data_IF_260779690098
#
_entry.id   IF_260779690098
#
_cell.length_a   1.000
_cell.length_b   1.000
_cell.length_c   1.000
_cell.angle_alpha   90.00
_cell.angle_beta   90.00
_cell.angle_gamma   90.00
#
_symmetry.space_group_name_H-M   'P 1'
#
loop_
_entity.id
_entity.type
_entity.pdbx_description
1 polymer ?
#
# COMPACT_ATOMS: atom_id res chain seq x y z
N UNK A 1 -26.74 2.25 -7.00
CA UNK A 1 -25.42 2.55 -6.87
C UNK A 1 -24.81 2.01 -5.55
N UNK A 2 -24.12 1.06 -5.63
CA UNK A 2 -23.19 0.78 -4.10
C UNK A 2 -22.35 2.35 -3.48
N UNK A 3 -22.50 2.02 -2.20
CA UNK A 3 -22.00 3.25 -1.76
C UNK A 3 -20.73 2.57 -1.00
N UNK A 4 -19.66 3.20 -2.52
CA UNK A 4 -18.16 2.63 -1.95
C UNK A 4 -17.50 3.53 -0.57
N UNK A 5 -18.10 3.80 0.34
CA UNK A 5 -17.59 4.42 1.44
C UNK A 5 -17.76 3.18 2.32
N UNK A 6 -18.72 1.90 1.89
CA UNK A 6 -18.76 0.87 2.87
C UNK A 6 -18.21 0.02 2.32
N UNK A 7 -17.79 -1.10 3.09
CA UNK A 7 -17.22 -2.18 3.07
C UNK A 7 -18.03 -3.29 2.65
N UNK A 8 -17.65 -4.36 1.98
CA UNK A 8 -18.77 -5.35 1.19
C UNK A 8 -18.69 -6.53 2.56
N UNK A 9 -19.40 -7.63 2.43
CA UNK A 9 -19.28 -8.48 3.72
C UNK A 9 -18.86 -9.55 2.52
N UNK A 10 -17.98 -10.59 3.36
CA UNK A 10 -17.33 -11.77 2.64
C UNK A 10 -18.98 -12.91 1.40
N UNK A 11 -20.07 -12.39 2.07
CA UNK A 11 -21.08 -13.47 1.37
C UNK A 11 -21.36 -12.38 0.15
N UNK A 12 -20.88 -11.03 0.21
CA UNK A 12 -21.74 -10.46 -0.86
C UNK A 12 -20.41 -9.99 -1.76
N UNK A 13 -19.09 -10.17 -1.52
CA UNK A 13 -18.06 -10.06 -2.03
C UNK A 13 -18.22 -10.51 -3.38
N UNK A 14 -17.87 -10.04 -4.65
CA UNK A 14 -17.46 -10.66 -5.92
C UNK A 14 -16.73 -11.79 -5.93
N UNK A 15 -17.83 -13.05 -6.60
CA UNK A 15 -16.60 -14.34 -6.46
C UNK A 15 -15.03 -14.23 -7.28
N UNK A 16 -14.67 -13.55 -7.72
CA UNK A 16 -13.31 -13.38 -8.68
C UNK A 16 -13.00 -14.34 -9.49
N UNK A 17 -11.72 -15.43 -9.60
CA UNK A 17 -11.18 -15.99 -10.61
C UNK A 17 -10.71 -17.21 -9.44
N UNK A 18 -10.51 -18.12 -10.20
CA UNK A 18 -9.16 -19.27 -9.58
C UNK A 18 -7.93 -18.70 -10.03
N UNK A 19 -7.67 -18.69 -11.65
CA UNK A 19 -6.54 -18.27 -12.45
C UNK A 19 -5.89 -16.44 -12.25
N UNK A 20 -4.98 -16.96 -11.76
CA UNK A 20 -4.11 -15.39 -11.21
C UNK A 20 -3.96 -14.70 -12.35
N UNK A 21 -3.47 -13.40 -12.27
CA UNK A 21 -2.99 -12.57 -13.07
C UNK A 21 -2.18 -12.80 -13.67
N UNK A 22 -2.11 -12.92 -15.51
CA UNK A 22 -0.80 -13.00 -15.77
C UNK A 22 0.24 -11.72 -15.53
N UNK A 23 1.65 -11.46 -15.04
CA UNK A 23 2.03 -10.11 -15.14
C UNK A 23 3.46 -10.40 -15.75
N UNK A 24 4.37 -9.41 -16.23
CA UNK A 24 5.19 -8.96 -16.83
C UNK A 24 6.60 -9.35 -15.52
N UNK A 25 7.47 -10.18 -15.59
CA UNK A 25 8.15 -10.47 -14.38
C UNK A 25 9.57 -9.51 -13.90
N UNK A 26 9.92 -8.55 -15.28
CA UNK A 26 10.83 -7.84 -14.97
C UNK A 26 10.21 -6.59 -14.77
N UNK A 27 11.21 -6.03 -14.00
CA UNK A 27 10.41 -4.45 -12.61
C UNK A 27 10.98 -3.60 -14.17
N UNK A 28 10.05 -2.76 -14.65
CA UNK A 28 10.80 -1.69 -15.82
C UNK A 28 11.82 -0.45 -15.18
N UNK A 29 12.01 -0.39 -14.12
CA UNK A 29 13.17 0.45 -13.34
C UNK A 29 14.26 -0.07 -13.40
N UNK A 30 14.43 -1.16 -11.78
CA UNK A 30 15.63 -1.55 -11.63
C UNK A 30 15.87 -3.09 -11.81
N UNK A 31 15.20 -3.32 -13.04
CA UNK A 31 15.28 -5.24 -13.53
C UNK A 31 15.23 -6.08 -12.70
N UNK A 32 14.86 -6.28 -11.46
CA UNK A 32 14.46 -6.48 -10.75
C UNK A 32 13.18 -7.52 -11.19
N UNK A 33 12.96 -8.72 -10.87
CA UNK A 33 12.03 -9.96 -10.71
C UNK A 33 10.94 -9.50 -9.92
N UNK A 34 9.64 -8.81 -10.34
CA UNK A 34 8.79 -8.83 -9.61
C UNK A 34 7.99 -9.91 -8.88
N UNK A 35 8.20 -11.20 -9.05
CA UNK A 35 7.24 -12.54 -8.49
C UNK A 35 8.25 -13.48 -7.44
N UNK A 36 9.44 -13.15 -7.40
CA UNK A 36 10.78 -13.35 -6.62
C UNK A 36 9.84 -13.04 -5.11
N UNK A 37 10.34 -13.75 -4.42
CA UNK A 37 9.64 -13.68 -3.01
C UNK A 37 10.96 -13.28 -2.14
N UNK A 38 11.28 -12.87 -1.16
CA UNK A 38 11.94 -12.05 -0.76
C UNK A 38 13.05 -13.00 -0.01
N UNK A 39 14.37 -12.88 -0.21
CA UNK A 39 16.10 -14.20 0.35
C UNK A 39 15.94 -13.87 1.89
N UNK A 40 16.56 -14.45 2.24
CA UNK A 40 16.83 -14.22 3.85
C UNK A 40 17.83 -13.07 4.00
N UNK A 41 17.98 -12.27 3.55
CA UNK A 41 18.21 -10.74 4.09
C UNK A 41 17.59 -10.00 3.70
N UNK A 42 16.36 -9.97 2.94
CA UNK A 42 14.79 -8.92 2.61
C UNK A 42 13.72 -9.18 3.51
N UNK A 43 13.12 -8.28 3.55
CA UNK A 43 11.93 -8.34 4.03
C UNK A 43 10.98 -7.79 2.87
N UNK A 44 9.34 -8.13 3.22
CA UNK A 44 7.95 -7.61 2.62
C UNK A 44 7.39 -6.96 3.80
N UNK A 45 6.71 -5.88 2.82
CA UNK A 45 5.50 -5.51 3.24
C UNK A 45 4.53 -5.10 2.19
N UNK A 46 3.15 -5.19 2.57
CA UNK A 46 2.31 -4.65 2.02
C UNK A 46 1.68 -3.35 2.24
N UNK A 47 1.54 -2.32 1.16
CA UNK A 47 0.96 -0.81 1.91
C UNK A 47 0.01 -0.67 0.53
N UNK A 48 -1.07 0.13 1.75
CA UNK A 48 -2.37 1.06 0.73
C UNK A 48 -2.54 2.06 1.62
N UNK A 49 -2.00 2.82 0.08
CA UNK A 49 -1.80 4.60 -0.09
C UNK A 49 -2.40 5.18 -1.07
N UNK A 50 -3.81 4.88 -1.06
CA UNK A 50 -4.90 5.66 -2.17
C UNK A 50 -4.12 4.79 -3.56
N UNK A 51 -3.97 5.84 -4.60
CA UNK A 51 -3.65 5.33 -5.88
C UNK A 51 -2.05 5.02 -6.30
N UNK A 52 -1.97 3.49 -6.52
CA UNK A 52 -1.00 2.70 -6.34
C UNK A 52 -0.18 3.28 -7.18
N UNK A 53 -0.33 3.95 -8.21
CA UNK A 53 0.98 4.09 -9.29
C UNK A 53 1.79 5.56 -8.89
N UNK A 54 1.15 6.30 -8.01
CA UNK A 54 1.94 7.18 -7.37
C UNK A 54 2.62 6.63 -6.22
N UNK A 55 2.27 5.36 -5.20
CA UNK A 55 2.77 5.00 -4.34
C UNK A 55 4.04 4.06 -4.60
N UNK A 56 3.75 3.10 -5.38
CA UNK A 56 4.85 2.43 -5.96
C UNK A 56 6.20 3.15 -6.46
N UNK A 57 5.59 4.55 -7.09
CA UNK A 57 6.41 4.96 -7.63
C UNK A 57 7.45 5.78 -6.55
N UNK A 58 7.15 6.29 -5.41
CA UNK A 58 7.96 6.57 -4.04
C UNK A 58 8.75 5.75 -3.92
N UNK A 59 8.02 4.61 -3.45
CA UNK A 59 8.99 3.35 -3.08
C UNK A 59 9.99 2.70 -3.86
N UNK A 60 9.65 2.96 -5.01
CA UNK A 60 11.12 2.00 -5.78
C UNK A 60 12.17 2.96 -6.28
N UNK A 61 12.49 4.63 -5.66
CA UNK A 61 12.82 5.41 -5.64
C UNK A 61 14.15 5.61 -4.35
N UNK A 62 13.36 4.78 -3.22
CA UNK A 62 14.25 4.64 -1.79
C UNK A 62 15.29 3.78 -2.32
N UNK A 63 16.56 4.36 -1.27
CA UNK A 63 17.49 3.30 -1.07
C UNK A 63 17.25 1.97 -0.45
N UNK A 64 17.46 1.34 -0.46
CA UNK A 64 17.33 -0.21 0.14
C UNK A 64 16.04 -0.54 -0.09
N UNK A 65 15.18 -0.24 -1.16
CA UNK A 65 14.64 -0.98 -1.88
C UNK A 65 14.70 -2.03 -3.05
N UNK A 66 14.67 -2.97 -3.01
CA UNK A 66 15.02 -4.01 -4.06
C UNK A 66 14.10 -4.26 -5.21
N UNK A 67 12.45 -4.71 -4.66
CA UNK A 67 11.69 -5.00 -6.20
C UNK A 67 10.49 -4.32 -5.18
N UNK A 68 9.60 -3.53 -6.47
CA UNK A 68 7.72 -3.27 -6.18
C UNK A 68 6.49 -3.92 -6.65
N UNK A 69 5.97 -4.20 -6.35
CA UNK A 69 4.68 -4.21 -7.27
C UNK A 69 3.50 -3.76 -7.06
N UNK A 70 2.81 -3.71 -7.84
CA UNK A 70 1.32 -2.89 -7.25
C UNK A 70 0.52 -4.24 -7.79
N UNK A 71 -1.17 -4.32 -6.81
CA UNK A 71 -1.97 -5.24 -6.64
C UNK A 71 -3.00 -4.86 -5.93
N UNK A 72 -3.92 -5.87 -5.30
CA UNK A 72 -4.95 -5.67 -4.20
C UNK A 72 -4.85 -6.38 -3.53
N UNK A 73 -5.09 -6.27 -2.13
CA UNK A 73 -5.15 -6.82 -0.69
C UNK A 73 -6.14 -6.39 0.56
N UNK A 74 -6.10 -7.12 1.69
CA UNK A 74 -7.39 -7.03 2.41
C UNK A 74 -8.95 -7.12 1.84
N UNK A 75 -8.89 -7.84 0.31
CA UNK A 75 -10.73 -8.14 0.78
C UNK A 75 -11.06 -9.74 0.98
N UNK A 76 -11.77 -9.69 0.28
CA UNK A 76 -12.38 -11.03 0.23
C UNK A 76 -12.30 -12.18 -1.38
N UNK A 77 -12.47 -10.98 -2.43
CA UNK A 77 -12.49 -11.58 -4.24
C UNK A 77 -11.07 -12.77 -4.34
N UNK A 78 -11.31 -13.37 -4.92
CA UNK A 78 -10.27 -14.32 -5.26
C UNK A 78 -9.23 -13.25 -7.12
N UNK A 79 -7.92 -13.23 -7.00
CA UNK A 79 -7.45 -12.70 -8.09
C UNK A 79 -7.91 -11.67 -8.65
N UNK A 80 -8.68 -10.93 -8.15
CA UNK A 80 -9.84 -9.85 -8.74
C UNK A 80 -9.02 -8.77 -10.00
N UNK A 81 -9.39 -8.27 -10.80
CA UNK A 81 -9.29 -7.47 -12.02
C UNK A 81 -9.35 -6.01 -11.60
N UNK A 82 -8.75 -4.95 -11.62
CA UNK A 82 -8.92 -3.26 -11.61
C UNK A 82 -10.43 -3.19 -11.81
N UNK A 83 -11.32 -3.71 -13.02
CA UNK A 83 -12.52 -3.16 -12.88
C UNK A 83 -13.47 -3.64 -11.71
N UNK A 84 -13.27 -4.82 -11.55
CA UNK A 84 -14.06 -5.81 -10.59
C UNK A 84 -13.17 -4.96 -8.87
N UNK A 85 -12.40 -4.64 -8.92
CA UNK A 85 -11.86 -3.48 -7.08
C UNK A 85 -12.53 -2.16 -7.43
N UNK A 86 -12.36 -1.53 -8.84
CA UNK A 86 -12.93 -0.26 -9.00
C UNK A 86 -14.50 -0.24 -9.03
N UNK A 87 -15.22 -1.34 -8.96
CA UNK A 87 -16.48 -1.42 -8.43
C UNK A 87 -17.00 -1.32 -6.72
N UNK A 88 -16.08 -1.33 -6.15
CA UNK A 88 -15.78 -1.41 -4.81
C UNK A 88 -16.76 -2.95 -4.20
N UNK A 89 -16.74 -4.05 -4.99
CA UNK A 89 -17.45 -5.17 -4.33
C UNK A 89 -16.72 -6.30 -4.39
N UNK A 90 -15.29 -5.90 -4.29
CA UNK A 90 -14.05 -7.27 -3.66
C UNK A 90 -13.72 -6.72 -2.47
N UNK A 91 -13.91 -5.34 -1.69
CA UNK A 91 -13.59 -5.60 -0.57
C UNK A 91 -12.26 -5.13 -0.15
N UNK A 92 -11.08 -5.08 -1.36
CA UNK A 92 -9.73 -4.91 -1.68
C UNK A 92 -9.38 -3.46 -1.53
N UNK A 93 -8.46 -3.22 -1.58
CA UNK A 93 -7.46 -2.39 -1.50
C UNK A 93 -6.04 -2.05 -2.66
N UNK A 94 -6.45 -1.47 -3.25
CA UNK A 94 -4.75 -0.30 -3.80
C UNK A 94 -3.58 -0.88 -2.58
N UNK A 95 -2.57 -1.70 -3.21
CA UNK A 95 -1.54 -1.70 -2.62
C UNK A 95 -0.25 -1.83 -3.41
N UNK A 96 1.27 -1.44 -2.77
CA UNK A 96 1.95 -1.87 -3.30
C UNK A 96 2.98 -3.11 -3.01
N UNK A 97 3.12 -4.09 -2.70
CA UNK A 97 4.49 -5.09 -2.58
C UNK A 97 5.67 -4.58 -2.35
N UNK A 98 6.40 -4.25 -1.32
CA UNK A 98 7.81 -3.51 -1.52
C UNK A 98 8.71 -5.09 -0.75
N UNK A 99 9.40 -5.01 -1.31
CA UNK A 99 10.64 -6.11 -0.87
C UNK A 99 11.80 -5.19 -0.80
N UNK A 100 12.06 -5.03 0.40
CA UNK A 100 14.04 -3.92 0.67
C UNK A 100 14.55 -5.14 2.00
N UNK A 101 15.73 -3.99 1.59
CA UNK A 101 17.04 -4.74 2.32
C UNK A 101 16.69 -4.47 4.01
N UNK A 102 16.29 -4.75 4.99
CA UNK A 102 16.28 -4.16 6.51
C UNK A 102 17.61 -3.41 6.83
N UNK A 103 18.55 -3.72 6.23
CA UNK A 103 20.21 -3.19 7.26
C UNK A 103 20.25 -2.05 5.90
N UNK A 104 20.03 -1.68 4.78
CA UNK A 104 19.81 -0.01 3.96
C UNK A 104 18.30 0.92 4.35
N UNK A 105 17.63 0.19 4.46
CA UNK A 105 16.04 0.79 5.17
C UNK A 105 15.69 0.00 5.96
N UNK A 106 15.54 0.35 7.41
CA UNK A 106 15.13 0.06 8.34
C UNK A 106 13.54 -0.08 8.30
N UNK A 107 12.62 -0.78 8.96
CA UNK A 107 11.07 -0.61 8.35
C UNK A 107 10.33 0.52 8.68
N UNK A 108 11.10 0.87 10.35
CA UNK A 108 10.30 2.43 10.74
C UNK A 108 10.38 3.66 9.58
N UNK A 109 11.75 3.80 8.69
CA UNK A 109 12.26 4.65 7.88
C UNK A 109 11.10 4.46 6.71
N UNK A 110 11.02 2.97 6.03
CA UNK A 110 9.81 3.13 5.13
C UNK A 110 8.65 3.20 5.43
N UNK A 111 8.35 3.12 6.79
CA UNK A 111 6.94 3.67 7.03
C UNK A 111 6.85 5.47 7.76
N UNK A 112 7.79 5.80 7.76
CA UNK A 112 8.21 7.26 8.02
C UNK A 112 7.53 7.80 6.94
N UNK A 113 8.75 7.07 5.58
CA UNK A 113 8.06 7.44 4.08
C UNK A 113 6.71 7.43 3.74
N UNK A 114 5.68 6.40 3.99
CA UNK A 114 4.63 6.26 4.02
C UNK A 114 4.11 7.26 4.95
N UNK A 115 3.80 7.60 5.50
CA UNK A 115 2.71 8.39 7.05
C UNK A 115 3.23 9.88 6.31
N UNK A 116 4.42 10.09 5.99
CA UNK A 116 4.38 11.21 5.35
C UNK A 116 4.02 11.92 3.69
N UNK A 117 3.66 10.51 3.27
CA UNK A 117 3.32 11.12 1.59
C UNK A 117 2.31 10.53 1.20
N UNK A 118 0.78 10.32 2.34
CA UNK A 118 -0.47 10.29 2.08
C UNK A 118 -1.28 10.90 3.28
N UNK A 119 -2.55 11.37 2.94
CA UNK A 119 -3.05 11.33 4.23
C UNK A 119 -3.85 10.20 5.07
N UNK A 120 -3.15 9.86 5.95
CA UNK A 120 -3.98 8.52 6.62
C UNK A 120 -5.35 8.70 7.20
N UNK A 121 -6.10 10.02 7.06
CA UNK A 121 -7.16 10.35 7.99
C UNK A 121 -8.35 10.48 7.58
N UNK A 122 -8.53 10.42 6.20
CA UNK A 122 -9.31 9.79 5.08
C UNK A 122 -10.44 8.91 4.68
N UNK A 123 -10.08 7.31 5.79
CA UNK A 123 -11.09 6.92 5.54
C UNK A 123 -10.86 5.83 4.38
N UNK A 124 -11.78 5.75 3.67
CA UNK A 124 -12.77 5.29 2.77
C UNK A 124 -11.81 6.02 1.39
N UNK A 125 -11.44 6.87 1.17
CA UNK A 125 -10.79 7.90 0.09
C UNK A 125 -9.17 8.55 0.09
N UNK A 126 -8.44 8.68 -1.25
CA UNK A 126 -7.37 9.67 -0.64
C UNK A 126 -7.71 10.27 -1.86
N UNK A 127 -7.42 11.85 -1.04
CA UNK A 127 -7.24 12.88 -1.97
C UNK A 127 -9.00 13.21 -2.51
N UNK A 128 -8.48 12.85 -4.07
CA UNK A 128 -9.86 13.48 -4.96
C UNK A 128 -10.39 11.33 -5.46
N UNK A 129 -9.72 10.45 -4.83
CA UNK A 129 -9.47 9.15 -4.97
C UNK A 129 -10.75 8.61 -4.24
N UNK A 130 -12.02 8.30 -4.52
CA UNK A 130 -12.79 8.20 -3.38
C UNK A 130 -13.42 6.31 -3.62
N UNK A 131 -13.56 6.04 -2.66
CA UNK A 131 -13.76 4.14 -2.62
C UNK A 131 -12.97 3.68 -1.17
N UNK A 132 -13.34 2.18 -0.90
CA UNK A 132 -12.36 1.44 -0.65
C UNK A 132 -11.41 0.89 -0.53
N UNK A 133 -10.95 1.12 -1.78
CA UNK A 133 -10.21 0.89 -2.73
C UNK A 133 -8.91 1.46 -2.90
N UNK A 134 -9.27 3.03 -2.00
CA UNK A 134 -8.60 3.96 -1.93
C UNK A 134 -7.71 3.90 -0.51
N UNK A 135 -8.47 3.05 0.85
CA UNK A 135 -7.78 3.12 2.26
C UNK A 135 -6.44 3.03 2.56
N UNK A 136 -6.38 3.65 3.66
CA UNK A 136 -5.07 3.95 4.06
C UNK A 136 -4.65 2.36 4.90
N UNK A 137 -3.60 1.60 4.25
CA UNK A 137 -3.11 0.15 4.75
C UNK A 137 -2.07 -0.08 4.67
N UNK A 138 -1.76 -0.96 6.39
CA UNK A 138 -0.53 -2.02 6.13
C UNK A 138 -0.62 -3.22 6.32
N UNK A 139 0.03 -4.36 5.47
CA UNK A 139 -0.16 -5.27 5.88
C UNK A 139 1.38 -6.16 5.90
N UNK A 140 1.45 -6.58 7.48
CA UNK A 140 2.59 -7.20 7.80
C UNK A 140 2.65 -8.72 8.04
N UNK A 141 3.77 -9.21 7.64
CA UNK A 141 4.39 -10.44 7.71
C UNK A 141 5.12 -11.41 8.51
N UNK A 142 5.32 -10.64 9.55
CA UNK A 142 5.22 -10.82 11.30
C UNK A 142 5.22 -9.80 12.36
N UNK A 143 5.12 -10.52 13.12
CA UNK A 143 4.59 -10.02 14.87
C UNK A 143 5.41 -9.05 14.99
N UNK A 144 6.99 -8.84 14.79
CA UNK A 144 7.79 -7.47 15.16
C UNK A 144 7.54 -6.49 14.14
N UNK A 145 7.20 -7.03 12.77
CA UNK A 145 6.47 -5.73 11.46
C UNK A 145 5.08 -5.55 12.25
N UNK A 146 4.06 -5.96 12.52
CA UNK A 146 2.59 -4.96 13.23
C UNK A 146 3.63 -4.75 13.99
N UNK A 147 4.15 -4.68 15.46
CA UNK A 147 4.25 -4.29 16.46
C UNK A 147 5.14 -3.03 16.44
N UNK A 148 6.29 -2.59 14.97
CA UNK A 148 6.74 -1.58 14.43
C UNK A 148 5.42 -0.79 13.86
N UNK A 149 4.69 -1.13 13.07
CA UNK A 149 3.50 -0.70 12.32
C UNK A 149 2.93 0.21 13.28
N UNK A 150 2.34 -0.71 14.59
CA UNK A 150 1.35 -0.03 15.49
C UNK A 150 2.00 0.78 15.84
N UNK A 151 3.62 1.00 16.79
CA UNK A 151 4.04 1.89 17.26
C UNK A 151 3.92 3.42 16.58
N UNK A 152 4.66 2.69 15.45
CA UNK A 152 4.63 3.94 13.76
C UNK A 152 3.32 4.85 14.08
N UNK A 153 2.24 3.96 13.55
CA UNK A 153 0.59 4.46 14.21
C UNK A 153 0.36 5.79 15.54
N UNK A 154 1.10 5.19 16.13
CA UNK A 154 0.94 6.38 18.03
C UNK A 154 1.49 7.22 17.87
N UNK A 155 2.82 6.98 17.04
CA UNK A 155 3.73 8.32 17.29
C UNK A 155 3.24 9.15 16.16
N UNK A 156 2.79 8.52 14.55
CA UNK A 156 2.47 9.56 14.10
C UNK A 156 1.33 10.13 14.65
N UNK A 157 -0.41 9.39 15.34
CA UNK A 157 -1.13 9.89 15.39
C UNK A 157 -0.50 11.47 16.52
N UNK A 158 0.21 10.83 17.64
CA UNK A 158 0.70 12.01 18.34
C UNK A 158 0.67 13.31 17.62
N UNK A 159 1.56 13.43 16.56
CA UNK A 159 1.86 14.28 15.79
C UNK A 159 0.34 15.28 14.82
N UNK A 160 -0.14 14.51 14.57
CA UNK A 160 -1.42 14.45 13.72
C UNK A 160 -2.63 15.15 14.63
N UNK A 161 -2.30 15.09 15.80
CA UNK A 161 -3.09 15.52 17.11
C UNK A 161 -2.63 16.89 17.67
N UNK A 162 -1.46 17.15 17.59
CA UNK A 162 -0.57 18.46 17.71
C UNK A 162 -1.17 19.38 16.53
N UNK A 163 -1.31 19.27 15.63
CA UNK A 163 -1.72 19.81 14.28
C UNK A 163 -3.51 19.86 13.76
N UNK A 164 -3.95 19.21 14.92
CA UNK A 164 -5.38 19.15 15.01
C UNK A 164 -5.96 18.96 13.58
N UNK A 165 -5.36 17.77 13.05
CA UNK A 165 -5.78 16.54 12.35
C UNK A 165 -6.35 15.46 12.86
N UNK A 166 -7.31 15.07 12.10
CA UNK A 166 -8.72 13.75 12.60
C UNK A 166 -7.96 12.80 12.97
N UNK A 167 -8.35 11.41 13.40
CA UNK A 167 -7.67 10.25 13.93
C UNK A 167 -7.45 9.33 12.70
N UNK A 168 -6.06 8.36 12.68
CA UNK A 168 -5.43 8.00 11.98
C UNK A 168 -6.71 6.56 11.35
N UNK A 169 -7.10 6.49 9.71
CA UNK A 169 -8.02 5.53 9.46
C UNK A 169 -7.33 4.26 9.25
N UNK A 170 -6.01 3.84 8.96
CA UNK A 170 -4.86 3.23 8.48
C UNK A 170 -5.58 1.82 9.37
N UNK A 171 -5.43 0.94 8.49
CA UNK A 171 -5.82 -0.76 8.85
C UNK A 171 -4.35 -1.10 9.06
N UNK A 172 -4.31 -1.88 10.03
CA UNK A 172 -2.97 -2.62 10.17
C UNK A 172 -3.18 -3.96 10.38
N UNK A 173 -3.03 -4.93 10.01
CA UNK A 173 -3.52 -6.59 9.76
C UNK A 173 -2.06 -7.34 9.36
N UNK A 174 -2.05 -8.31 9.58
CA UNK A 174 -1.22 -9.04 9.55
C UNK A 174 -1.78 -9.37 7.62
N UNK A 175 -0.76 -9.94 6.70
CA UNK A 175 -0.71 -9.91 5.11
C UNK A 175 -1.58 -11.23 5.24
N UNK A 176 -3.01 -11.16 4.53
CA UNK A 176 -3.64 -12.17 3.66
C UNK A 176 -2.94 -12.62 2.03
N UNK A 177 -3.71 -13.08 1.41
CA UNK A 177 -3.29 -13.16 0.16
C UNK A 177 -3.22 -11.45 -0.71
N UNK A 178 -2.23 -12.13 -1.34
CA UNK A 178 -1.91 -10.23 -2.31
C UNK A 178 -1.83 -10.64 -4.05
N UNK A 179 -2.98 -10.03 -4.47
CA UNK A 179 -3.02 -10.17 -6.04
C UNK A 179 -2.83 -8.93 -6.74
N UNK A 180 -1.60 -9.69 -7.82
CA UNK A 180 -0.75 -8.96 -8.50
C UNK A 180 -2.03 -8.08 -9.38
N UNK A 181 -1.83 -6.83 -9.57
CA UNK A 181 -2.94 -5.99 -10.56
C UNK A 181 -1.67 -5.92 -12.44
N UNK A 182 -2.68 -5.99 -12.93
CA UNK A 182 -2.60 -6.11 -14.27
C UNK A 182 -0.95 -5.64 -14.62
N UNK A 183 -0.44 -6.29 -16.16
CA UNK A 183 0.62 -5.84 -16.27
C UNK A 183 1.25 -4.20 -16.74
N UNK A 184 0.24 -3.68 -17.15
CA UNK A 184 0.29 -2.10 -17.32
C UNK A 184 -0.04 -1.48 -16.54
N UNK A 185 -0.64 -1.88 -15.09
CA UNK A 185 -0.39 -1.41 -14.06
C UNK A 185 1.39 -0.93 -13.09
N UNK A 186 1.66 -2.23 -13.51
CA UNK A 186 3.08 -2.19 -13.50
C UNK A 186 4.01 -1.29 -13.38
N UNK A 187 4.41 -0.18 -12.54
CA UNK A 187 5.48 0.40 -12.85
C UNK A 187 4.91 1.67 -14.02
N UNK A 188 3.55 1.82 -14.07
CA UNK A 188 2.83 2.80 -14.60
C UNK A 188 3.47 4.56 -15.30
N UNK A 189 3.86 4.89 -13.83
CA UNK A 189 4.73 6.14 -13.78
C UNK A 189 5.77 6.03 -14.49
N UNK A 190 6.55 5.13 -14.80
CA UNK A 190 8.43 5.09 -15.13
C UNK A 190 7.86 4.99 -16.62
N UNK A 191 6.79 4.23 -16.96
CA UNK A 191 5.89 3.60 -18.72
C UNK A 191 5.50 5.36 -18.84
N UNK A 192 5.23 5.69 -18.34
CA UNK A 192 4.24 7.12 -18.71
C UNK A 192 4.31 8.14 -17.53
N UNK A 193 5.23 9.11 -17.88
CA UNK A 193 5.95 10.09 -16.70
C UNK A 193 4.97 11.19 -16.31
N UNK A 194 4.11 11.37 -17.48
CA UNK A 194 2.77 12.59 -17.52
C UNK A 194 1.78 11.80 -16.96
N UNK A 195 1.63 10.81 -16.63
CA UNK A 195 0.49 10.13 -15.53
C UNK A 195 0.09 10.26 -14.57
N UNK A 196 -1.48 10.69 -14.02
CA UNK A 196 -1.55 11.23 -13.13
C UNK A 196 -1.26 10.66 -11.47
N UNK A 197 -0.54 11.60 -10.98
CA UNK A 197 0.11 11.06 -9.79
C UNK A 197 -0.40 11.86 -8.44
N UNK A 198 -1.55 11.29 -8.05
CA UNK A 198 -2.33 12.31 -6.88
C UNK A 198 -1.85 11.98 -5.36
N UNK A 199 -0.19 11.12 -4.99
CA UNK A 199 -0.05 11.34 -3.61
C UNK A 199 0.54 12.65 -3.20
N UNK A 200 -0.59 13.25 -2.33
CA UNK A 200 -1.12 14.48 -1.42
C UNK A 200 -0.43 13.59 0.34
N UNK A 201 0.59 14.22 0.63
CA UNK A 201 0.90 13.92 1.90
C UNK A 201 0.01 15.38 3.21
N UNK A 202 -0.08 14.74 4.29
CA UNK A 202 -0.52 15.63 5.12
C UNK A 202 0.39 16.88 5.22
N UNK A 203 1.64 17.22 4.70
CA UNK A 203 2.56 18.11 5.32
C UNK A 203 2.67 18.26 6.76
N UNK A 204 2.74 17.25 7.48
CA UNK A 204 3.32 16.88 8.75
C UNK A 204 4.39 15.45 8.97
N UNK A 205 5.49 16.44 9.26
CA UNK A 205 6.85 15.46 9.54
C UNK A 205 6.20 14.19 10.03
N UNK A 206 7.28 13.10 10.19
CA UNK A 206 6.98 12.10 10.61
C UNK A 206 8.21 12.39 11.87
N UNK A 207 7.71 12.36 13.62
CA UNK A 207 8.64 12.52 14.40
C UNK A 207 9.96 11.67 14.60
N UNK A 208 11.05 12.36 14.68
CA UNK A 208 12.47 11.87 14.86
C UNK A 208 12.50 10.66 16.34
N UNK A 209 12.65 9.20 16.34
CA UNK A 209 12.94 8.42 17.33
C UNK A 209 13.67 9.53 18.40
N UNK A 210 13.22 10.00 19.47
CA UNK A 210 14.17 10.60 20.49
C UNK A 210 15.26 9.37 20.98
N UNK A 211 16.44 10.02 21.07
CA UNK A 211 17.50 9.12 21.23
C UNK A 211 17.38 9.22 22.71
N UNK A 212 16.84 8.72 24.15
CA UNK A 212 16.94 9.06 25.35
C UNK A 212 18.78 8.27 25.78
#
# INVERSE_FOLDING_TARGET
>A
MLNKQTMVSAQTALKGRETPMSVEEIHYVNHSNITEQPNEHQQQIVIGMGCFWGAERLFWQLDGVVSTSVGYAGGFTPNPTYEEVCSGETGHTEVVRVIFDPLRLPLEKLLSHFWEKHDPTQGMRQGNDKGTQYRSAIYTYSEQQQQIAQASKQRYQQALSASQRALITTEIAPAGPYYYAESYHQQYLAKNPNGYCGLGGTGICFPPQLSE
#
